data_IF_558608046079
#
_entry.id   IF_558608046079
#
_cell.length_a   1.000
_cell.length_b   1.000
_cell.length_c   1.000
_cell.angle_alpha   90.00
_cell.angle_beta   90.00
_cell.angle_gamma   90.00
#
_symmetry.space_group_name_H-M   'P 1'
#
loop_
_entity.id
_entity.type
_entity.pdbx_description
1 polymer ?
#
# COMPACT_ATOMS: atom_id res chain seq x y z
N UNK A 1 -12.92 32.21 -4.21
CA UNK A 1 -13.92 31.71 -4.88
C UNK A 1 -13.63 30.52 -5.56
N UNK A 2 -11.96 30.14 -5.96
CA UNK A 2 -11.64 28.70 -6.01
C UNK A 2 -12.31 27.81 -5.15
N UNK A 3 -12.18 27.56 -4.31
CA UNK A 3 -12.66 26.61 -2.78
C UNK A 3 -14.23 26.35 -3.04
N UNK A 4 -15.15 27.11 -3.67
CA UNK A 4 -16.36 26.98 -3.55
C UNK A 4 -16.95 26.44 -4.76
N UNK A 5 -16.27 26.99 -6.20
CA UNK A 5 -16.40 26.24 -7.75
C UNK A 5 -15.96 24.44 -7.31
N UNK A 6 -14.78 24.21 -6.69
CA UNK A 6 -14.05 23.00 -6.06
C UNK A 6 -15.40 22.24 -5.60
N UNK A 7 -15.90 22.90 -4.36
CA UNK A 7 -17.12 21.70 -3.73
C UNK A 7 -18.07 21.74 -4.49
N UNK A 8 -18.32 22.63 -5.47
CA UNK A 8 -19.71 22.46 -6.05
C UNK A 8 -19.27 21.63 -6.82
N UNK A 9 -18.30 21.05 -7.81
CA UNK A 9 -17.75 20.44 -9.20
C UNK A 9 -17.52 18.78 -8.46
N UNK A 10 -16.86 18.86 -7.34
CA UNK A 10 -16.52 17.62 -6.50
C UNK A 10 -17.62 16.50 -5.64
N UNK A 11 -18.35 17.64 -5.42
CA UNK A 11 -19.60 17.03 -3.91
C UNK A 11 -20.26 15.23 -4.71
N UNK A 12 -20.20 15.25 -5.85
CA UNK A 12 -20.54 13.89 -6.23
C UNK A 12 -19.78 13.25 -7.29
N UNK A 13 -18.78 13.87 -7.03
CA UNK A 13 -17.40 13.01 -7.12
C UNK A 13 -16.99 11.94 -6.44
N UNK A 14 -17.00 10.73 -6.70
CA UNK A 14 -17.32 9.47 -5.73
C UNK A 14 -15.30 9.27 -5.46
N UNK A 15 -15.02 9.04 -4.22
CA UNK A 15 -13.65 9.02 -3.08
C UNK A 15 -13.71 7.85 -2.74
N UNK A 16 -12.35 7.09 -2.84
CA UNK A 16 -11.83 6.46 -2.22
C UNK A 16 -10.41 6.78 -1.82
N UNK A 17 -10.79 6.34 -0.23
CA UNK A 17 -8.50 6.56 0.47
C UNK A 17 -8.58 4.83 0.29
N UNK A 18 -7.22 4.77 0.55
CA UNK A 18 -6.17 3.49 0.08
C UNK A 18 -5.10 3.83 0.39
N UNK A 19 -5.07 2.94 1.49
CA UNK A 19 -3.14 2.71 2.01
C UNK A 19 -2.51 1.64 1.45
N UNK A 20 -1.65 1.84 1.00
CA UNK A 20 -0.46 0.48 0.09
C UNK A 20 -0.42 -0.57 0.77
N UNK A 21 -0.54 -0.52 2.66
CA UNK A 21 -0.84 -1.79 3.08
C UNK A 21 -2.04 -2.54 2.58
N UNK A 22 -3.41 -1.93 2.96
CA UNK A 22 -4.19 -2.66 2.89
C UNK A 22 -4.40 -3.41 1.33
N UNK A 23 -3.91 -2.70 0.38
CA UNK A 23 -3.76 -3.68 -0.97
C UNK A 23 -2.60 -4.67 -1.24
N UNK A 24 -1.40 -4.54 -0.76
CA UNK A 24 -0.44 -5.32 -0.30
C UNK A 24 -0.07 -6.56 0.23
N UNK A 25 -1.02 -5.72 1.55
CA UNK A 25 -0.77 -7.48 2.86
C UNK A 25 -1.85 -8.74 2.60
N UNK A 26 -2.76 -8.49 2.06
CA UNK A 26 -4.01 -9.18 1.62
C UNK A 26 -4.43 -9.34 -0.25
N UNK A 27 -3.14 -9.54 -0.77
CA UNK A 27 -2.83 -10.11 -2.24
C UNK A 27 -3.70 -11.21 -2.83
N UNK A 28 -4.15 -12.14 -2.01
CA UNK A 28 -4.62 -13.26 -2.85
C UNK A 28 -6.33 -13.72 -2.94
N UNK A 29 -6.64 -12.68 -1.76
CA UNK A 29 -8.78 -12.29 -1.92
C UNK A 29 -8.76 -10.90 -1.07
N UNK A 30 -8.09 -10.31 -0.78
CA UNK A 30 -8.57 -9.06 -0.25
C UNK A 30 -9.86 -8.77 -0.21
N UNK A 31 -10.08 -8.11 0.68
CA UNK A 31 -11.64 -7.59 0.32
C UNK A 31 -11.66 -6.09 0.01
N UNK A 32 -10.15 -5.19 0.18
CA UNK A 32 -10.04 -4.05 -0.54
C UNK A 32 -10.03 -4.13 -1.98
N UNK A 33 -8.69 -5.05 -2.41
CA UNK A 33 -8.77 -5.67 -3.65
C UNK A 33 -10.16 -5.87 -4.94
N UNK A 34 -11.29 -6.15 -3.85
CA UNK A 34 -12.64 -6.54 -4.79
C UNK A 34 -13.11 -5.01 -4.29
N UNK A 35 -13.37 -4.39 -3.33
CA UNK A 35 -14.08 -2.80 -3.58
C UNK A 35 -13.78 -1.87 -4.33
N UNK A 36 -11.82 -1.88 -4.46
CA UNK A 36 -11.15 -1.09 -5.59
C UNK A 36 -11.58 -1.64 -6.97
N UNK A 37 -12.29 -3.21 -7.24
CA UNK A 37 -12.69 -3.08 -8.49
C UNK A 37 -14.02 -3.18 -9.18
N UNK A 38 -14.87 -3.35 -7.29
CA UNK A 38 -16.33 -2.51 -7.84
C UNK A 38 -16.02 -0.70 -8.01
N UNK A 39 -15.55 -0.51 -7.10
CA UNK A 39 -15.39 0.94 -7.07
C UNK A 39 -15.06 1.65 -8.90
N UNK A 40 -14.06 1.25 -9.49
CA UNK A 40 -13.72 1.47 -10.61
C UNK A 40 -14.76 0.78 -11.28
N UNK A 41 -15.66 0.14 -10.97
CA UNK A 41 -16.73 -1.13 -12.08
C UNK A 41 -15.28 -1.94 -13.18
N UNK A 42 -14.67 -2.38 -12.53
CA UNK A 42 -13.86 -3.66 -13.50
C UNK A 42 -14.65 -4.79 -12.71
N UNK A 43 -14.48 -6.03 -13.48
CA UNK A 43 -14.92 -7.50 -13.29
C UNK A 43 -13.70 -7.71 -12.26
N UNK A 44 -14.28 -8.60 -11.23
CA UNK A 44 -13.40 -9.22 -10.36
C UNK A 44 -12.58 -9.94 -10.92
N UNK A 45 -11.07 -10.00 -10.75
CA UNK A 45 -10.40 -10.94 -11.47
C UNK A 45 -9.32 -10.61 -9.89
N UNK A 46 -8.33 -11.63 -10.55
CA UNK A 46 -6.89 -11.82 -9.66
C UNK A 46 -5.90 -10.83 -10.52
N UNK A 47 -5.36 -9.24 -10.12
CA UNK A 47 -4.72 -9.04 -10.70
C UNK A 47 -2.98 -8.92 -10.63
N UNK A 48 -2.27 -9.44 -11.33
CA UNK A 48 -1.27 -9.51 -11.28
C UNK A 48 -0.27 -8.53 -12.14
N UNK A 49 0.72 -7.70 -11.20
CA UNK A 49 1.46 -6.66 -11.99
C UNK A 49 2.65 -7.07 -13.18
N UNK A 50 2.12 -6.83 -14.31
CA UNK A 50 3.53 -6.71 -14.87
C UNK A 50 4.81 -6.08 -14.64
N UNK A 51 4.71 -5.01 -13.38
CA UNK A 51 5.71 -4.37 -12.98
C UNK A 51 6.89 -4.77 -12.60
N UNK A 52 8.08 -5.28 -12.75
CA UNK A 52 9.10 -5.68 -11.93
C UNK A 52 9.37 -5.13 -11.02
N UNK A 53 9.34 -5.52 -9.83
CA UNK A 53 9.26 -4.86 -8.13
C UNK A 53 10.95 -4.55 -8.40
N UNK A 54 10.67 -3.08 -8.52
CA UNK A 54 12.12 -2.23 -8.56
C UNK A 54 12.95 -2.48 -7.46
N UNK A 55 12.63 -2.73 -5.79
CA UNK A 55 13.22 -2.98 -4.93
C UNK A 55 13.12 -4.66 -4.15
N UNK A 56 14.19 -5.53 -5.13
CA UNK A 56 14.49 -6.65 -5.21
C UNK A 56 15.49 -7.21 -3.94
N UNK A 57 16.12 -6.33 -3.09
CA UNK A 57 17.11 -6.37 -2.21
C UNK A 57 16.56 -6.80 -1.20
N UNK A 58 17.17 -7.37 0.37
CA UNK A 58 16.68 -6.99 1.78
C UNK A 58 16.57 -5.52 2.32
N UNK A 59 16.35 -5.55 2.67
CA UNK A 59 16.19 -3.99 3.50
C UNK A 59 17.21 -3.56 3.82
N UNK A 60 17.89 -4.28 4.38
CA UNK A 60 19.42 -4.26 4.72
C UNK A 60 19.68 -3.53 3.75
N UNK A 61 20.21 -3.79 2.33
CA UNK A 61 20.46 -3.32 0.85
C UNK A 61 20.16 -1.72 0.65
N UNK A 62 19.03 -1.12 1.60
CA UNK A 62 18.68 -0.11 1.04
C UNK A 62 18.52 0.68 1.91
N UNK A 63 18.99 0.59 3.65
CA UNK A 63 19.12 1.50 4.50
C UNK A 63 20.46 1.46 5.43
N UNK A 64 21.29 2.65 4.75
CA UNK A 64 22.73 2.81 5.34
C UNK A 64 22.94 2.77 6.80
N UNK A 65 22.04 2.62 7.64
CA UNK A 65 22.16 2.39 8.73
C UNK A 65 21.31 0.99 9.65
N UNK A 66 21.41 0.00 8.64
CA UNK A 66 20.47 -0.92 8.86
C UNK A 66 20.82 -1.50 10.11
N UNK A 67 22.47 -1.74 10.81
CA UNK A 67 22.61 -2.64 11.68
C UNK A 67 22.33 -2.01 12.98
N UNK A 68 21.95 -0.36 13.18
CA UNK A 68 20.98 0.51 14.35
C UNK A 68 20.10 0.03 14.05
N UNK A 69 19.13 0.37 12.96
CA UNK A 69 17.74 -0.56 12.65
C UNK A 69 17.68 -1.64 13.71
N UNK A 70 18.57 -2.46 12.69
CA UNK A 70 18.02 -4.17 13.37
C UNK A 70 17.95 -4.23 14.56
N UNK A 71 19.11 -3.57 15.65
CA UNK A 71 19.41 -3.69 16.67
C UNK A 71 18.29 -2.83 17.95
N UNK A 72 18.02 -1.86 17.25
CA UNK A 72 16.64 -1.32 17.87
C UNK A 72 15.33 -1.85 17.74
N UNK A 73 15.35 -2.51 16.96
CA UNK A 73 13.96 -3.21 16.90
C UNK A 73 13.90 -4.37 17.33
N UNK A 74 15.00 -5.12 16.95
CA UNK A 74 15.18 -6.75 18.11
C UNK A 74 14.76 -6.37 19.32
N UNK A 75 14.03 -7.58 19.21
CA UNK A 75 13.31 -7.57 20.97
C UNK A 75 12.02 -7.04 21.05
N UNK A 76 11.79 -6.05 20.14
CA UNK A 76 10.74 -5.41 20.13
C UNK A 76 9.51 -5.72 19.67
N UNK A 77 8.04 -5.09 19.78
CA UNK A 77 6.78 -5.33 19.50
C UNK A 77 6.97 -4.91 17.60
N UNK A 78 8.30 -4.41 17.48
CA UNK A 78 8.05 -3.80 15.62
C UNK A 78 8.82 -4.75 15.26
N UNK A 79 10.24 -5.31 15.95
CA UNK A 79 10.67 -6.99 15.18
C UNK A 79 10.16 -7.45 13.63
N UNK A 80 8.66 -7.25 14.06
CA UNK A 80 8.18 -8.29 12.94
C UNK A 80 8.55 -7.23 11.37
N UNK A 81 8.75 -5.75 11.92
CA UNK A 81 9.03 -5.09 10.40
C UNK A 81 10.36 -5.40 9.77
N UNK A 82 11.54 -5.72 10.70
CA UNK A 82 12.65 -6.13 9.94
C UNK A 82 12.52 -7.21 8.80
N UNK A 83 11.41 -7.92 9.00
CA UNK A 83 11.00 -9.14 8.77
C UNK A 83 10.02 -9.24 7.37
N UNK A 84 9.19 -8.06 7.33
CA UNK A 84 8.22 -8.13 6.67
C UNK A 84 8.47 -7.90 4.60
N UNK A 85 8.61 -9.03 4.29
CA UNK A 85 8.35 -8.86 2.77
C UNK A 85 7.74 -8.17 2.13
N UNK A 86 7.92 -7.25 1.97
CA UNK A 86 6.74 -6.26 1.34
C UNK A 86 6.37 -6.22 -0.06
#
# INVERSE_FOLDING_TARGET
MITARALENFNSTRHMVLYYEDLVTNRTVGPKLKDVQEFLGLPLMELTSRQVKIHKGSLCDFVSNWDDVNKTLNGTEYERFLHADY
#
